data_IF_036988782299
#
_entry.id   IF_036988782299
#
_cell.length_a   1.000
_cell.length_b   1.000
_cell.length_c   1.000
_cell.angle_alpha   90.00
_cell.angle_beta   90.00
_cell.angle_gamma   90.00
#
_symmetry.space_group_name_H-M   'P 1'
#
loop_
_entity.id
_entity.type
_entity.pdbx_description
1 polymer ?
#
# COMPACT_ATOMS: atom_id res chain seq x y z
N UNK A 1 10.28 20.90 17.66
CA UNK A 1 9.55 19.59 17.97
C UNK A 1 9.34 19.20 17.40
N UNK A 2 10.01 17.43 17.11
CA UNK A 2 9.79 16.56 15.90
C UNK A 2 9.07 15.96 15.90
N UNK A 3 7.79 15.67 15.52
CA UNK A 3 6.52 14.74 15.86
C UNK A 3 6.75 14.16 14.64
N UNK A 4 7.83 13.17 14.03
CA UNK A 4 7.94 12.76 12.74
C UNK A 4 8.58 11.22 13.09
N UNK A 5 7.79 10.67 11.77
CA UNK A 5 8.71 8.97 11.75
C UNK A 5 7.85 7.73 12.77
N UNK A 6 7.38 8.13 14.19
CA UNK A 6 6.21 7.39 15.08
C UNK A 6 5.54 7.13 14.36
N UNK A 7 4.73 7.82 13.68
CA UNK A 7 3.32 8.03 13.42
C UNK A 7 2.66 6.90 12.08
N UNK A 8 3.62 7.15 11.07
CA UNK A 8 3.25 6.36 9.82
C UNK A 8 3.05 4.34 10.22
N UNK A 9 4.32 4.16 10.87
CA UNK A 9 4.02 2.54 10.88
C UNK A 9 3.71 2.01 12.34
N UNK A 10 3.33 3.08 12.89
CA UNK A 10 2.33 2.50 14.12
C UNK A 10 0.76 3.30 13.49
N UNK A 11 0.11 4.27 12.49
CA UNK A 11 -0.97 4.61 11.90
C UNK A 11 -1.58 3.50 11.58
N UNK A 12 -0.89 2.26 10.96
CA UNK A 12 -1.62 1.55 10.24
C UNK A 12 -2.04 0.88 11.15
N UNK A 13 -1.37 0.49 12.55
CA UNK A 13 -1.56 -0.69 13.72
C UNK A 13 -1.92 -0.03 14.53
N UNK A 14 -2.30 1.77 14.84
CA UNK A 14 -2.69 2.51 15.94
C UNK A 14 -4.28 2.89 15.21
N UNK A 15 -4.50 3.27 14.17
CA UNK A 15 -5.52 3.32 13.73
C UNK A 15 -6.82 2.06 13.76
N UNK A 16 -6.23 1.13 13.90
CA UNK A 16 -7.11 0.02 14.58
C UNK A 16 -6.64 -0.45 16.06
N UNK A 17 -5.24 0.08 16.47
CA UNK A 17 -5.31 -0.39 17.97
C UNK A 17 -5.08 0.56 18.74
N UNK A 18 -5.95 2.31 18.61
CA UNK A 18 -6.08 3.24 18.84
C UNK A 18 -7.10 3.47 19.49
N UNK A 19 -8.06 2.51 18.90
CA UNK A 19 -9.80 2.37 19.28
C UNK A 19 -10.34 1.38 19.72
N UNK A 20 -10.11 0.90 21.04
CA UNK A 20 -10.67 -0.78 21.18
C UNK A 20 -11.36 -0.87 22.50
N UNK A 21 -12.91 -0.73 22.14
CA UNK A 21 -13.65 -1.49 23.17
C UNK A 21 -14.72 -1.50 23.10
N UNK A 22 -15.85 -2.65 23.80
CA UNK A 22 -17.48 -2.63 23.33
C UNK A 22 -18.11 -3.31 24.67
N UNK A 23 -19.26 -3.39 24.82
CA UNK A 23 -20.37 -3.45 26.07
C UNK A 23 -21.61 -3.97 25.74
N UNK A 24 -21.59 -5.82 26.08
CA UNK A 24 -22.49 -6.28 26.76
C UNK A 24 -24.31 -6.08 25.80
N UNK A 25 -24.14 -7.21 25.03
CA UNK A 25 -24.77 -8.14 24.55
C UNK A 25 -24.65 -9.25 24.58
N UNK A 26 -25.65 -10.19 25.70
CA UNK A 26 -25.19 -11.11 25.99
C UNK A 26 -25.52 -12.37 25.15
N UNK A 27 -25.02 -13.50 25.29
CA UNK A 27 -25.28 -14.94 25.59
C UNK A 27 -25.37 -15.40 24.15
N UNK A 28 -24.53 -15.70 22.85
CA UNK A 28 -24.34 -16.78 22.76
C UNK A 28 -22.38 -17.70 22.76
N UNK A 29 -22.41 -18.33 22.92
CA UNK A 29 -21.26 -19.16 23.10
C UNK A 29 -21.02 -19.24 21.54
N UNK A 30 -20.65 -18.33 20.59
CA UNK A 30 -19.31 -18.48 19.08
C UNK A 30 -19.13 -19.64 18.98
N UNK A 31 -19.73 -20.62 18.49
CA UNK A 31 -19.09 -21.96 18.32
C UNK A 31 -17.57 -22.23 17.52
N UNK A 32 -17.62 -20.68 17.12
CA UNK A 32 -16.08 -20.27 16.45
C UNK A 32 -15.34 -19.38 16.81
N UNK A 33 -15.64 -19.41 18.22
CA UNK A 33 -14.00 -18.92 19.11
C UNK A 33 -13.79 -19.92 19.70
N UNK A 34 -11.95 -19.92 19.48
CA UNK A 34 -10.85 -21.43 20.39
C UNK A 34 -10.88 -20.69 22.07
N UNK A 35 -10.94 -22.06 22.20
CA UNK A 35 -10.12 -21.79 24.01
C UNK A 35 -9.52 -20.71 24.05
N UNK A 36 -9.46 -20.41 24.90
CA UNK A 36 -8.18 -19.34 25.77
C UNK A 36 -6.44 -20.08 25.70
N UNK A 37 -6.29 -22.04 26.01
CA UNK A 37 -5.23 -22.12 25.48
C UNK A 37 -4.76 -22.48 23.94
N UNK A 38 -5.78 -22.56 23.06
CA UNK A 38 -5.99 -22.43 21.81
C UNK A 38 -5.62 -21.07 21.13
N UNK A 39 -5.74 -20.06 21.57
CA UNK A 39 -5.82 -18.65 20.98
C UNK A 39 -4.51 -18.14 21.64
N UNK A 40 -4.19 -18.74 22.83
CA UNK A 40 -2.67 -18.01 23.29
C UNK A 40 -1.60 -18.91 22.53
N UNK A 41 -1.90 -19.90 21.79
CA UNK A 41 -1.15 -21.00 21.07
C UNK A 41 -1.22 -20.17 20.16
N UNK A 42 -2.23 -20.10 19.36
CA UNK A 42 -1.99 -19.46 18.32
C UNK A 42 -1.04 -18.02 18.23
N UNK A 43 -1.59 -17.11 19.02
CA UNK A 43 -0.77 -15.69 19.37
C UNK A 43 0.92 -16.20 19.44
N UNK A 44 1.14 -17.14 20.28
CA UNK A 44 2.45 -17.56 20.40
C UNK A 44 3.22 -17.73 19.05
N UNK A 45 2.34 -18.31 18.45
CA UNK A 45 2.71 -19.21 16.90
C UNK A 45 3.23 -18.02 15.64
N UNK A 46 2.27 -16.89 16.25
CA UNK A 46 2.59 -15.87 15.60
C UNK A 46 4.18 -15.80 15.19
N UNK A 47 4.88 -15.56 16.44
CA UNK A 47 6.32 -15.25 16.19
C UNK A 47 7.17 -15.93 15.42
N UNK A 48 7.17 -16.41 14.40
CA UNK A 48 8.30 -16.72 13.32
C UNK A 48 8.48 -16.41 12.10
N UNK A 49 9.33 -15.82 11.30
CA UNK A 49 9.67 -15.61 10.38
C UNK A 49 9.30 -13.91 9.65
N UNK A 50 8.35 -13.12 10.28
CA UNK A 50 8.35 -11.78 9.19
C UNK A 50 9.16 -10.86 9.09
N UNK A 51 10.56 -10.92 9.97
CA UNK A 51 11.58 -10.42 9.60
C UNK A 51 12.18 -11.58 7.97
N UNK A 52 12.05 -12.30 7.79
CA UNK A 52 12.55 -13.36 6.68
C UNK A 52 11.91 -12.77 5.65
N UNK A 53 10.72 -12.61 6.16
CA UNK A 53 9.94 -12.32 4.97
C UNK A 53 9.66 -11.11 4.39
N UNK A 54 10.15 -9.96 4.92
CA UNK A 54 10.11 -8.64 4.36
C UNK A 54 11.83 -8.23 4.04
N UNK A 55 12.79 -9.03 4.66
CA UNK A 55 14.00 -8.19 4.46
C UNK A 55 14.31 -9.28 2.98
N UNK A 56 13.45 -10.25 2.53
CA UNK A 56 14.12 -11.17 1.21
C UNK A 56 13.07 -10.30 0.04
N UNK A 57 12.16 -8.96 0.50
CA UNK A 57 11.35 -8.59 -0.67
C UNK A 57 12.23 -7.73 -1.12
N UNK A 58 13.74 -6.60 -0.40
CA UNK A 58 14.51 -5.75 -0.84
C UNK A 58 15.09 -6.38 -1.99
N UNK A 59 15.97 -7.79 -1.60
CA UNK A 59 16.50 -8.71 -2.22
C UNK A 59 16.36 -9.45 -3.84
N UNK A 60 14.73 -9.43 -3.93
CA UNK A 60 14.05 -10.22 -5.05
C UNK A 60 14.39 -9.69 -6.22
N UNK A 61 14.53 -10.14 -7.33
CA UNK A 61 15.39 -10.62 -8.12
C UNK A 61 14.67 -9.27 -9.61
N UNK A 62 13.40 -9.11 -9.49
CA UNK A 62 12.71 -8.61 -10.14
C UNK A 62 12.73 -6.55 -9.17
N UNK A 63 13.20 -6.51 -8.27
CA UNK A 63 13.21 -4.94 -7.58
C UNK A 63 14.72 -4.76 -8.03
N UNK A 64 15.88 -5.51 -7.57
CA UNK A 64 17.26 -5.85 -8.42
C UNK A 64 17.22 -5.73 -9.64
N UNK A 65 16.44 -6.14 -11.11
CA UNK A 65 16.44 -5.66 -12.09
C UNK A 65 15.47 -4.10 -12.58
N UNK A 66 14.92 -3.82 -11.24
CA UNK A 66 14.27 -2.64 -11.60
C UNK A 66 15.30 -1.41 -11.07
N UNK A 67 15.98 -1.70 -10.17
CA UNK A 67 17.37 -0.92 -9.71
C UNK A 67 18.18 -0.48 -10.67
N UNK A 68 18.67 -1.70 -11.26
CA UNK A 68 19.34 -1.42 -12.33
C UNK A 68 18.92 -0.84 -13.55
N UNK A 69 17.92 -1.10 -14.30
CA UNK A 69 17.57 -0.25 -15.12
C UNK A 69 17.93 1.53 -14.45
N UNK A 70 16.71 1.60 -13.41
CA UNK A 70 17.08 2.83 -12.72
C UNK A 70 18.62 3.66 -12.99
N UNK A 71 19.58 2.62 -12.51
CA UNK A 71 21.28 3.00 -13.05
C UNK A 71 21.32 3.75 -14.47
N UNK A 72 20.83 2.67 -15.23
CA UNK A 72 21.01 2.94 -16.52
C UNK A 72 20.43 4.13 -17.31
N UNK A 73 18.98 4.56 -16.67
CA UNK A 73 18.79 5.61 -17.30
C UNK A 73 19.08 6.85 -16.39
N UNK A 74 19.56 6.58 -15.13
CA UNK A 74 20.65 8.15 -14.79
C UNK A 74 21.56 8.56 -16.02
N UNK A 75 22.16 7.12 -16.38
CA UNK A 75 23.38 7.80 -17.49
C UNK A 75 22.58 8.21 -19.11
N UNK A 76 21.70 7.13 -19.36
CA UNK A 76 21.39 7.77 -20.62
C UNK A 76 19.83 7.46 -20.85
N UNK A 77 19.31 8.95 -21.35
CA UNK A 77 17.39 8.39 -21.72
C UNK A 77 16.90 7.74 -22.55
N UNK A 78 16.10 6.68 -22.58
CA UNK A 78 15.30 5.88 -23.89
C UNK A 78 14.73 6.76 -24.84
N UNK A 79 13.95 8.01 -24.40
CA UNK A 79 13.32 8.80 -25.02
C UNK A 79 13.88 10.24 -25.54
N UNK A 80 15.34 10.61 -25.13
CA UNK A 80 16.20 11.26 -26.09
C UNK A 80 16.82 11.19 -26.90
N UNK A 81 17.16 11.46 -27.99
CA UNK A 81 16.60 13.23 -29.00
C UNK A 81 16.26 13.37 -30.03
N UNK A 82 15.25 14.27 -29.98
CA UNK A 82 15.26 15.70 -31.05
C UNK A 82 15.49 17.30 -30.35
N UNK A 83 16.59 17.69 -30.31
CA UNK A 83 17.01 18.85 -30.61
C UNK A 83 17.28 19.65 -29.34
N UNK A 84 16.85 19.86 -27.69
CA UNK A 84 17.20 20.37 -26.61
C UNK A 84 17.54 19.61 -24.98
N UNK A 85 18.39 20.17 -24.05
CA UNK A 85 18.75 20.36 -22.98
C UNK A 85 18.39 18.55 -22.27
N UNK A 86 19.18 17.70 -22.34
CA UNK A 86 18.85 16.57 -21.08
C UNK A 86 18.73 16.69 -19.77
N UNK A 87 17.55 15.66 -19.84
CA UNK A 87 16.73 15.35 -18.64
C UNK A 87 15.11 14.48 -18.92
N UNK A 88 14.68 14.34 -19.61
CA UNK A 88 13.32 13.98 -19.72
C UNK A 88 13.26 12.60 -18.91
N UNK A 89 13.77 11.61 -18.76
CA UNK A 89 13.14 10.54 -18.16
C UNK A 89 13.65 10.11 -16.49
N UNK A 90 14.71 11.00 -16.39
CA UNK A 90 14.74 11.33 -14.78
C UNK A 90 13.36 12.03 -14.56
N UNK A 91 13.09 12.57 -14.96
CA UNK A 91 11.67 13.38 -14.91
C UNK A 91 10.65 12.70 -14.79
N UNK A 92 10.36 11.62 -16.03
CA UNK A 92 8.97 10.69 -16.30
C UNK A 92 9.13 9.94 -14.84
N UNK A 93 10.04 9.33 -14.94
CA UNK A 93 10.19 7.94 -13.93
C UNK A 93 10.07 8.11 -12.34
N UNK A 94 10.98 9.46 -11.89
CA UNK A 94 10.94 9.71 -10.14
C UNK A 94 9.73 10.90 -10.24
N UNK A 95 9.11 11.45 -11.29
CA UNK A 95 7.80 12.37 -11.41
C UNK A 95 7.02 11.11 -11.06
N UNK A 96 6.83 10.36 -11.78
CA UNK A 96 5.63 9.60 -11.78
C UNK A 96 5.61 8.66 -10.94
N UNK A 97 6.85 8.42 -10.33
CA UNK A 97 7.10 7.30 -9.47
C UNK A 97 6.46 8.25 -7.73
N UNK A 98 6.89 9.77 -8.20
CA UNK A 98 5.86 10.84 -7.36
C UNK A 98 4.52 10.69 -7.10
N UNK A 99 4.28 10.77 -8.65
CA UNK A 99 2.37 10.83 -8.89
C UNK A 99 2.02 9.77 -8.24
N UNK A 100 2.85 8.96 -8.69
CA UNK A 100 1.69 7.33 -7.87
C UNK A 100 1.76 7.53 -6.57
N UNK A 101 2.61 8.25 -5.74
CA UNK A 101 2.61 8.23 -4.48
C UNK A 101 1.29 9.31 -4.34
N UNK A 102 1.10 10.05 -5.35
CA UNK A 102 -0.36 10.83 -5.42
C UNK A 102 -1.44 10.68 -5.13
N UNK A 103 -1.60 9.19 -5.60
CA UNK A 103 -2.35 8.26 -6.09
C UNK A 103 -3.19 8.51 -4.41
N UNK A 104 -1.89 8.24 -3.66
CA UNK A 104 -2.27 7.67 -2.18
C UNK A 104 -2.24 8.82 -1.40
N UNK A 105 -1.89 10.08 -1.45
CA UNK A 105 -1.55 11.07 -0.74
C UNK A 105 -2.31 12.32 -1.17
N UNK A 106 -3.01 13.09 -0.19
CA UNK A 106 -3.49 14.82 -0.86
C UNK A 106 -2.12 15.33 -0.46
N UNK A 107 -1.37 15.33 -1.58
CA UNK A 107 -0.42 16.80 -1.23
C UNK A 107 -0.65 18.08 -2.22
N UNK A 108 -0.73 19.04 -1.35
CA UNK A 108 -1.16 20.27 -2.09
C UNK A 108 0.00 21.01 -2.72
N UNK A 109 1.13 20.59 -2.79
CA UNK A 109 2.12 20.78 -3.87
C UNK A 109 2.23 20.92 -4.80
N UNK A 110 1.57 20.75 -5.72
CA UNK A 110 1.42 20.56 -7.49
C UNK A 110 2.60 21.17 -8.30
N UNK A 111 3.82 20.77 -8.83
CA UNK A 111 5.07 20.62 -9.64
C UNK A 111 5.73 19.50 -9.56
N UNK A 112 5.11 18.85 -10.65
CA UNK A 112 5.70 18.57 -11.63
C UNK A 112 5.26 18.01 -13.05
N UNK A 113 5.89 17.96 -13.76
CA UNK A 113 5.27 18.17 -15.27
C UNK A 113 4.63 19.43 -15.97
N UNK A 114 5.31 20.07 -17.01
CA UNK A 114 4.63 21.14 -17.79
C UNK A 114 4.13 20.60 -18.82
N UNK A 115 4.25 19.70 -19.20
CA UNK A 115 3.51 18.24 -20.35
C UNK A 115 3.53 16.60 -20.05
N UNK A 116 2.24 16.60 -20.81
CA UNK A 116 1.79 15.04 -20.56
C UNK A 116 2.82 14.17 -21.38
N UNK A 117 3.14 12.93 -20.74
CA UNK A 117 3.86 12.38 -21.75
C UNK A 117 2.85 11.86 -23.30
N UNK A 118 3.52 11.83 -23.84
CA UNK A 118 2.86 11.16 -25.16
C UNK A 118 3.49 9.64 -25.11
N UNK A 119 2.23 8.85 -25.19
CA UNK A 119 2.74 7.23 -25.08
C UNK A 119 2.96 6.66 -26.56
N UNK A 120 2.20 7.39 -27.50
CA UNK A 120 1.65 7.07 -28.74
C UNK A 120 3.36 7.63 -29.89
N UNK A 121 3.80 9.30 -29.19
CA UNK A 121 5.15 8.93 -29.57
C UNK A 121 5.89 8.60 -29.72
N UNK A 122 5.91 7.53 -28.19
CA UNK A 122 7.34 7.03 -27.66
C UNK A 122 7.14 5.31 -28.07
N UNK A 123 6.33 4.71 -28.48
CA UNK A 123 5.94 3.44 -28.65
C UNK A 123 7.31 2.79 -29.63
N UNK A 124 7.80 2.06 -29.48
CA UNK A 124 8.68 1.64 -30.35
C UNK A 124 9.76 0.73 -29.10
N UNK A 125 10.35 -0.40 -29.80
CA UNK A 125 11.77 -1.18 -29.54
C UNK A 125 12.87 -0.26 -29.20
N UNK A 126 13.54 -0.30 -27.82
CA UNK A 126 14.63 0.65 -27.81
C UNK A 126 15.87 -0.21 -27.04
N UNK A 127 17.18 -0.22 -27.19
CA UNK A 127 17.93 -1.40 -26.96
C UNK A 127 19.22 -0.48 -26.21
N UNK A 128 19.48 -1.10 -25.28
CA UNK A 128 20.78 -0.22 -24.61
C UNK A 128 22.14 -0.93 -25.58
N UNK A 129 22.97 0.24 -25.99
CA UNK A 129 24.39 -0.17 -26.35
C UNK A 129 25.32 0.75 -25.75
N UNK A 130 26.52 -0.55 -25.61
CA UNK A 130 27.63 -0.02 -24.33
C UNK A 130 28.53 0.93 -25.30
N UNK A 131 28.39 0.71 -26.64
CA UNK A 131 29.66 0.58 -27.82
C UNK A 131 29.35 2.23 -28.09
N UNK A 132 27.46 3.01 -27.91
CA UNK A 132 27.20 4.50 -28.08
C UNK A 132 27.56 4.82 -27.57
N UNK A 133 27.86 6.62 -27.76
CA UNK A 133 28.30 7.78 -26.72
C UNK A 133 29.40 7.05 -26.23
N UNK A 134 29.94 8.25 -25.04
CA UNK A 134 31.31 7.85 -24.19
C UNK A 134 30.85 7.03 -23.06
N UNK A 135 29.44 6.39 -22.47
CA UNK A 135 29.15 6.00 -21.53
C UNK A 135 28.13 4.79 -21.85
N UNK A 136 27.79 4.70 -23.33
CA UNK A 136 26.77 3.76 -23.44
C UNK A 136 25.79 4.62 -24.07
N UNK A 137 24.79 4.47 -24.30
CA UNK A 137 23.31 5.40 -25.22
C UNK A 137 22.35 3.94 -25.65
N UNK A 138 20.74 4.25 -25.38
CA UNK A 138 19.65 3.26 -25.83
C UNK A 138 19.27 4.27 -26.97
N UNK A 139 19.17 2.65 -28.01
CA UNK A 139 18.90 3.07 -29.30
C UNK A 139 17.64 2.67 -29.61
N UNK A 140 16.54 3.56 -30.67
CA UNK A 140 15.31 2.73 -30.80
C UNK A 140 16.10 2.19 -32.05
N UNK A 141 15.60 1.19 -32.21
CA UNK A 141 16.19 -0.19 -33.37
C UNK A 141 14.51 -0.47 -34.32
N UNK A 142 13.20 -0.19 -33.96
CA UNK A 142 12.04 -0.85 -34.35
C UNK A 142 10.79 0.15 -33.89
N UNK A 143 10.29 0.06 -34.50
CA UNK A 143 8.45 0.57 -33.80
C UNK A 143 8.16 -0.81 -33.59
N UNK A 144 7.27 -0.37 -32.53
CA UNK A 144 6.26 -1.59 -31.74
C UNK A 144 4.67 -1.08 -31.32
N UNK A 145 4.09 -1.67 -31.16
CA UNK A 145 2.57 -1.10 -30.41
C UNK A 145 2.91 -1.25 -29.19
N UNK A 146 3.90 -1.18 -28.30
CA UNK A 146 3.99 -0.92 -26.88
C UNK A 146 5.57 -0.43 -26.98
N UNK A 147 5.98 -0.14 -25.72
CA UNK A 147 7.02 0.64 -25.54
C UNK A 147 8.13 -0.53 -24.66
N UNK A 148 9.11 -1.03 -25.81
CA UNK A 148 10.17 -1.50 -24.98
C UNK A 148 11.39 -1.70 -24.82
N UNK A 149 11.99 -1.67 -23.83
CA UNK A 149 13.16 -1.41 -23.33
C UNK A 149 14.12 -1.93 -23.28
N UNK A 150 15.19 -2.98 -23.75
CA UNK A 150 15.94 -4.33 -23.44
C UNK A 150 17.33 -3.80 -23.11
N UNK A 151 17.76 -4.15 -21.85
CA UNK A 151 18.96 -3.94 -21.20
C UNK A 151 19.53 -4.62 -20.81
N UNK A 152 20.65 -4.35 -20.11
CA UNK A 152 21.89 -5.84 -19.43
C UNK A 152 21.13 -5.70 -17.99
N UNK A 153 21.30 -6.97 -17.62
CA UNK A 153 21.66 -6.61 -15.65
C UNK A 153 23.23 -6.81 -15.36
N UNK A 154 22.95 -6.38 -13.85
CA UNK A 154 23.99 -6.36 -12.79
C UNK A 154 25.25 -7.75 -13.44
N UNK A 155 25.87 -7.66 -14.08
CA UNK A 155 26.94 -8.60 -14.36
C UNK A 155 26.99 -9.39 -15.56
N UNK A 156 25.62 -9.22 -16.59
CA UNK A 156 25.47 -9.50 -18.22
C UNK A 156 26.22 -8.75 -19.09
N UNK A 157 26.17 -9.33 -20.37
CA UNK A 157 27.07 -8.89 -21.19
C UNK A 157 26.10 -8.28 -22.76
N UNK A 158 24.99 -9.06 -22.03
CA UNK A 158 24.34 -8.60 -23.28
C UNK A 158 22.84 -8.71 -22.76
N UNK A 159 21.92 -7.77 -23.61
CA UNK A 159 20.61 -7.19 -23.00
C UNK A 159 19.54 -8.28 -22.51
N UNK A 160 19.79 -8.93 -21.21
CA UNK A 160 19.04 -9.72 -20.89
C UNK A 160 17.93 -9.54 -20.33
N UNK A 161 17.69 -8.10 -20.05
CA UNK A 161 16.55 -7.73 -18.89
C UNK A 161 15.48 -7.27 -20.38
N UNK A 162 14.35 -6.89 -20.08
CA UNK A 162 13.20 -6.34 -20.99
C UNK A 162 12.23 -5.81 -19.92
N UNK A 163 12.01 -4.31 -19.78
CA UNK A 163 10.72 -3.56 -19.59
C UNK A 163 10.31 -3.11 -20.92
N UNK A 164 8.66 -4.00 -20.64
CA UNK A 164 7.56 -3.75 -21.69
C UNK A 164 6.42 -2.81 -20.94
N UNK A 165 6.10 -1.59 -21.36
CA UNK A 165 4.81 -0.83 -20.83
C UNK A 165 3.68 -0.99 -22.10
N UNK A 166 2.94 -1.59 -21.88
CA UNK A 166 1.34 -2.26 -22.79
C UNK A 166 0.22 -0.95 -22.85
N UNK A 167 0.58 0.08 -21.48
CA UNK A 167 -0.28 0.91 -21.54
C UNK A 167 -0.06 2.13 -20.62
N UNK A 168 -0.35 3.16 -21.49
CA UNK A 168 0.30 4.26 -20.30
C UNK A 168 -1.03 5.60 -20.87
N UNK A 169 -2.08 6.38 -19.85
CA UNK A 169 -2.51 7.27 -19.56
C UNK A 169 -2.41 8.37 -18.77
N UNK A 170 -2.57 9.57 -19.09
CA UNK A 170 -2.87 10.56 -18.13
C UNK A 170 -4.35 11.29 -18.82
N UNK A 171 -4.76 11.92 -17.17
CA UNK A 171 -5.50 12.74 -17.30
C UNK A 171 -5.05 14.39 -17.28
N UNK A 172 -5.41 15.50 -17.66
CA UNK A 172 -4.59 16.55 -17.67
C UNK A 172 -6.25 17.55 -16.50
N UNK A 173 -5.97 18.15 -15.83
CA UNK A 173 -6.49 19.03 -14.89
C UNK A 173 -5.55 20.57 -14.62
N UNK A 174 -6.74 21.85 -14.30
CA UNK A 174 -6.23 22.96 -14.14
C UNK A 174 -6.25 23.37 -12.86
N UNK A 175 -5.37 23.54 -11.91
CA UNK A 175 -5.46 24.61 -10.92
C UNK A 175 -5.50 25.89 -10.96
N UNK A 176 -6.86 26.54 -10.66
CA UNK A 176 -7.07 27.70 -10.82
C UNK A 176 -6.42 28.96 -9.61
N UNK A 177 -5.69 27.91 -8.21
CA UNK A 177 -5.05 29.12 -7.70
C UNK A 177 -3.86 29.00 -7.76
N UNK A 178 -3.57 28.24 -8.64
CA UNK A 178 -1.73 28.17 -9.01
C UNK A 178 -1.90 28.74 -10.27
N UNK A 179 -2.99 28.64 -11.61
CA UNK A 179 -2.77 29.05 -12.95
C UNK A 179 -1.81 28.03 -13.24
N UNK A 180 -1.87 26.73 -12.65
CA UNK A 180 -1.17 25.76 -13.14
C UNK A 180 -1.36 24.64 -13.73
N UNK A 181 -1.11 24.11 -14.97
CA UNK A 181 -1.34 22.46 -15.49
C UNK A 181 -0.59 21.15 -14.87
N UNK A 182 -1.76 20.13 -14.36
CA UNK A 182 -0.82 19.33 -13.87
C UNK A 182 -1.92 18.12 -14.47
N UNK A 183 -1.11 16.81 -14.39
CA UNK A 183 -1.85 15.72 -15.00
C UNK A 183 -1.20 14.42 -14.02
N UNK A 184 -2.46 13.81 -13.75
CA UNK A 184 -2.58 12.41 -12.74
C UNK A 184 -2.32 11.47 -13.78
N UNK A 185 -1.50 10.20 -13.03
CA UNK A 185 -2.14 9.17 -14.00
C UNK A 185 -3.68 8.10 -14.31
N UNK A 186 -4.08 7.89 -15.63
CA UNK A 186 -5.38 6.80 -15.44
C UNK A 186 -4.95 5.23 -15.65
N UNK A 187 -3.76 5.40 -16.61
CA UNK A 187 -3.06 3.91 -16.82
C UNK A 187 -2.10 3.76 -16.65
N UNK A 188 -1.55 2.47 -15.88
CA UNK A 188 0.07 1.95 -16.23
C UNK A 188 -0.30 0.66 -16.20
N UNK A 189 0.10 -0.04 -17.23
CA UNK A 189 0.33 -1.57 -17.59
C UNK A 189 1.91 -1.84 -18.22
N UNK A 190 2.72 -2.50 -17.40
CA UNK A 190 3.98 -2.60 -18.04
C UNK A 190 4.68 -3.74 -16.77
N UNK A 191 5.26 -4.91 -17.40
CA UNK A 191 5.90 -6.10 -17.06
C UNK A 191 7.60 -5.45 -17.53
N UNK A 192 8.19 -6.40 -16.29
CA UNK A 192 9.80 -6.85 -16.72
C UNK A 192 10.21 -8.15 -16.79
N UNK A 193 11.07 -8.31 -17.53
CA UNK A 193 11.45 -10.06 -17.43
C UNK A 193 12.84 -10.36 -17.54
N UNK A 194 14.02 -10.96 -17.06
CA UNK A 194 14.55 -11.23 -16.70
C UNK A 194 14.65 -12.93 -17.80
N UNK A 195 15.65 -12.79 -18.73
CA UNK A 195 15.98 -14.40 -19.25
C UNK A 195 14.69 -15.03 -19.85
N UNK A 196 14.00 -14.42 -20.28
CA UNK A 196 12.72 -14.89 -20.45
C UNK A 196 11.76 -14.57 -19.38
N UNK A 197 12.15 -14.33 -18.25
CA UNK A 197 11.26 -14.93 -17.04
C UNK A 197 10.54 -13.68 -16.37
N UNK A 198 9.16 -13.55 -16.24
CA UNK A 198 8.49 -12.63 -15.66
C UNK A 198 9.20 -12.18 -14.41
N UNK A 199 10.01 -11.41 -13.73
CA UNK A 199 10.29 -10.93 -12.49
C UNK A 199 9.90 -9.84 -11.78
N UNK A 200 8.97 -8.73 -12.59
CA UNK A 200 8.14 -8.06 -11.72
C UNK A 200 7.17 -7.17 -12.75
N UNK A 201 6.23 -6.42 -12.39
CA UNK A 201 4.70 -6.09 -13.13
C UNK A 201 4.29 -5.37 -11.87
N UNK A 202 3.55 -4.17 -13.09
CA UNK A 202 2.55 -3.44 -12.35
C UNK A 202 1.61 -3.28 -13.24
N UNK A 203 0.22 -2.94 -12.61
CA UNK A 203 -0.63 -2.64 -13.36
C UNK A 203 -1.33 -1.50 -12.88
N UNK A 204 -2.25 -0.06 -12.94
CA UNK A 204 -2.77 0.78 -12.11
C UNK A 204 -4.08 0.99 -13.18
N UNK A 205 -5.23 1.28 -12.87
CA UNK A 205 -6.25 1.98 -13.11
C UNK A 205 -6.49 2.93 -12.11
N UNK A 206 -6.69 4.14 -12.65
CA UNK A 206 -7.35 5.17 -11.74
C UNK A 206 -8.83 5.96 -12.58
N UNK A 207 -9.31 6.32 -11.39
CA UNK A 207 -10.44 7.45 -11.93
C UNK A 207 -10.56 8.34 -10.98
N UNK A 208 -10.83 9.43 -11.41
CA UNK A 208 -10.62 10.92 -11.06
C UNK A 208 -12.11 12.17 -10.82
N UNK A 209 -12.06 12.65 -10.17
CA UNK A 209 -13.03 13.53 -10.13
C UNK A 209 -12.58 14.91 -11.06
N UNK A 210 -13.71 15.87 -11.18
CA UNK A 210 -13.28 17.28 -12.21
C UNK A 210 -12.38 17.85 -11.49
N UNK A 211 -11.91 17.86 -9.80
CA UNK A 211 -10.73 18.57 -9.48
C UNK A 211 -9.59 17.83 -9.62
N UNK A 212 -9.39 16.76 -9.91
CA UNK A 212 -8.27 15.91 -9.74
C UNK A 212 -8.20 14.83 -8.38
N UNK A 213 -8.88 15.15 -8.20
CA UNK A 213 -9.20 14.35 -6.56
C UNK A 213 -9.44 12.45 -6.62
N UNK A 214 -8.61 11.57 -6.40
CA UNK A 214 -8.85 10.03 -6.95
C UNK A 214 -10.59 9.99 -6.21
N UNK A 215 -11.15 9.11 -7.10
CA UNK A 215 -12.47 8.74 -6.72
C UNK A 215 -12.49 6.95 -6.95
N UNK A 216 -11.76 6.55 -7.83
CA UNK A 216 -11.52 5.03 -7.42
C UNK A 216 -9.90 4.33 -7.63
N UNK A 217 -9.07 4.01 -7.47
CA UNK A 217 -7.88 3.10 -8.46
C UNK A 217 -7.69 1.24 -7.84
N UNK A 218 -7.17 0.73 -8.69
CA UNK A 218 -7.07 -0.41 -8.44
C UNK A 218 -5.41 -0.35 -9.25
N UNK A 219 -4.87 -1.10 -7.83
CA UNK A 219 -3.26 -0.84 -8.27
C UNK A 219 -2.45 -2.09 -7.78
N UNK A 220 -2.14 -3.23 -8.84
CA UNK A 220 -0.92 -4.50 -8.32
C UNK A 220 0.05 -4.28 -8.73
N UNK A 221 1.28 -4.59 -8.10
CA UNK A 221 1.97 -4.51 -8.25
C UNK A 221 2.95 -6.09 -7.63
N UNK A 222 3.46 -6.84 -8.62
CA UNK A 222 4.37 -8.21 -8.60
C UNK A 222 5.18 -8.03 -8.52
N UNK A 223 6.35 -8.72 -7.77
CA UNK A 223 7.59 -9.37 -7.86
C UNK A 223 7.77 -10.58 -7.21
N UNK A 224 7.80 -11.37 -7.73
CA UNK A 224 7.79 -13.08 -7.49
C UNK A 224 8.73 -12.82 -6.19
N UNK A 225 8.30 -13.59 -5.20
CA UNK A 225 7.38 -14.15 -4.54
C UNK A 225 6.13 -13.35 -4.65
N UNK A 226 6.23 -12.21 -4.66
CA UNK A 226 5.61 -10.85 -3.82
C UNK A 226 4.20 -10.60 -4.63
N UNK A 227 3.48 -10.27 -3.75
CA UNK A 227 2.18 -9.56 -4.77
C UNK A 227 1.91 -8.49 -3.70
N UNK A 228 2.19 -7.01 -3.73
CA UNK A 228 0.70 -5.89 -3.07
C UNK A 228 -0.10 -5.29 -4.27
N UNK A 229 -0.92 -5.68 -3.29
CA UNK A 229 -2.33 -5.00 -3.90
C UNK A 229 -3.23 -3.63 -3.26
N UNK A 230 -3.71 -2.50 -4.47
CA UNK A 230 -4.03 -1.55 -3.35
C UNK A 230 -5.34 -1.05 -4.19
N UNK A 231 -6.75 -1.09 -3.43
CA UNK A 231 -7.41 -0.84 -4.16
C UNK A 231 -8.93 0.15 -3.03
N UNK A 232 -9.12 1.23 -3.70
CA UNK A 232 -10.01 2.01 -2.97
C UNK A 232 -11.04 2.34 -4.33
N UNK A 233 -12.33 2.44 -3.53
CA UNK A 233 -13.64 3.30 -4.25
C UNK A 233 -14.61 4.00 -3.26
N UNK A 234 -14.11 5.22 -4.20
CA UNK A 234 -15.60 6.67 -3.42
C UNK A 234 -16.63 6.28 -4.13
N UNK A 235 -16.74 5.87 -5.37
CA UNK A 235 -18.09 6.30 -6.20
C UNK A 235 -19.15 5.89 -5.31
N UNK A 236 -19.37 5.10 -4.82
CA UNK A 236 -20.66 4.48 -4.33
C UNK A 236 -21.55 5.55 -3.37
N UNK A 237 -22.95 6.33 -3.81
CA UNK A 237 -23.32 7.57 -2.88
C UNK A 237 -23.00 7.57 -1.16
N UNK A 238 -23.19 6.41 -0.70
CA UNK A 238 -23.05 6.06 0.84
C UNK A 238 -22.18 5.81 1.20
N UNK A 239 -20.72 4.66 0.94
CA UNK A 239 -19.75 4.02 0.91
C UNK A 239 -18.66 4.58 0.38
N UNK A 240 -17.45 4.03 0.98
CA UNK A 240 -16.38 4.22 0.40
C UNK A 240 -15.39 3.08 0.92
N UNK A 241 -14.51 2.75 0.78
CA UNK A 241 -13.55 1.55 1.40
C UNK A 241 -12.19 2.04 0.36
N UNK A 242 -11.05 1.28 1.27
CA UNK A 242 -9.84 1.20 0.62
C UNK A 242 -9.56 -0.44 1.15
N UNK A 243 -9.01 -1.06 0.36
CA UNK A 243 -8.05 -2.51 0.91
C UNK A 243 -6.36 -2.93 0.25
N UNK A 244 -5.94 -2.99 1.22
CA UNK A 244 -4.48 -3.22 1.02
C UNK A 244 -3.58 -4.55 1.44
N UNK A 245 -3.50 -5.51 0.29
CA UNK A 245 -2.66 -6.62 0.67
C UNK A 245 -1.60 -6.58 0.24
N UNK A 246 -0.48 -7.50 1.07
CA UNK A 246 1.47 -7.36 0.56
C UNK A 246 0.68 -9.46 0.87
N UNK A 247 1.34 -9.97 -0.14
CA UNK A 247 1.08 -11.82 -0.17
C UNK A 247 2.56 -11.35 -0.59
N UNK A 248 3.11 -12.87 -0.26
CA UNK A 248 4.42 -13.81 -0.59
C UNK A 248 3.42 -15.63 -0.70
N UNK A 249 3.82 -15.38 -2.20
CA UNK A 249 3.56 -17.30 -2.15
C UNK A 249 1.97 -17.51 -1.77
N UNK A 250 0.98 -16.44 -2.40
CA UNK A 250 -0.04 -16.59 -1.42
C UNK A 250 -0.29 -16.28 -0.46
N UNK A 251 0.64 -16.49 0.20
CA UNK A 251 0.33 -16.12 1.88
C UNK A 251 0.01 -14.57 2.24
N UNK A 252 -0.74 -14.43 3.26
CA UNK A 252 -0.91 -12.83 4.01
C UNK A 252 0.16 -12.53 4.50
N UNK A 253 1.09 -11.39 4.38
CA UNK A 253 1.97 -10.71 5.03
C UNK A 253 1.66 -9.98 5.98
N UNK A 254 1.00 -8.81 5.18
CA UNK A 254 0.08 -7.60 5.64
C UNK A 254 -1.35 -7.44 4.81
N UNK A 255 -2.19 -7.50 5.79
CA UNK A 255 -3.59 -7.03 4.46
C UNK A 255 -4.37 -5.67 5.54
N UNK A 256 -4.93 -4.76 4.93
CA UNK A 256 -6.12 -4.13 5.58
C UNK A 256 -6.98 -3.59 4.35
N UNK A 257 -8.01 -3.47 5.31
CA UNK A 257 -9.62 -3.27 4.33
C UNK A 257 -10.11 -2.50 5.84
N UNK A 258 -10.87 -1.38 4.75
CA UNK A 258 -11.33 -0.10 5.71
C UNK A 258 -12.49 0.40 5.00
N UNK A 259 -13.93 0.09 5.31
CA UNK A 259 -15.12 0.52 4.73
C UNK A 259 -15.84 1.52 5.54
N UNK A 260 -16.05 2.81 4.92
CA UNK A 260 -16.48 3.90 5.52
C UNK A 260 -18.29 3.56 4.73
N UNK A 261 -19.17 4.20 5.79
CA UNK A 261 -20.56 3.73 5.36
C UNK A 261 -21.16 5.45 5.84
N UNK A 262 -22.07 6.14 4.84
CA UNK A 262 -22.21 7.22 5.75
C UNK A 262 -23.76 7.22 5.30
N UNK A 263 -25.05 7.99 5.91
CA UNK A 263 -26.32 8.18 5.87
C UNK A 263 -26.67 9.25 4.70
N UNK A 264 -25.75 9.95 3.47
CA UNK A 264 -25.96 10.40 2.40
C UNK A 264 -24.92 10.99 1.72
N UNK A 265 -24.84 11.18 0.56
CA UNK A 265 -24.15 11.15 -0.51
C UNK A 265 -23.19 12.62 -0.24
N UNK A 266 -23.71 13.70 0.67
CA UNK A 266 -22.88 14.21 1.17
C UNK A 266 -21.17 13.81 1.84
N UNK A 267 -21.25 12.60 2.51
CA UNK A 267 -20.15 12.01 2.81
C UNK A 267 -19.30 12.78 4.07
N UNK A 268 -19.88 13.57 4.83
CA UNK A 268 -19.76 14.56 6.14
C UNK A 268 -19.39 13.47 6.36
N UNK A 269 -18.43 14.04 7.91
CA UNK A 269 -18.31 13.74 9.22
C UNK A 269 -19.23 13.30 9.96
N UNK A 270 -20.27 14.28 10.21
CA UNK A 270 -21.49 13.93 10.74
C UNK A 270 -22.70 13.35 10.43
N UNK A 271 -22.44 12.64 8.89
CA UNK A 271 -22.56 11.73 8.12
C UNK A 271 -22.53 10.19 8.17
N UNK A 272 -21.26 10.30 8.92
CA UNK A 272 -20.62 8.93 8.84
C UNK A 272 -21.31 8.00 9.77
N UNK A 273 -22.15 7.08 9.73
CA UNK A 273 -22.82 6.12 10.32
C UNK A 273 -21.53 4.46 11.11
N UNK A 274 -20.78 4.66 10.24
CA UNK A 274 -19.92 3.25 10.66
C UNK A 274 -18.79 3.48 10.05
N UNK A 275 -17.33 2.58 10.39
CA UNK A 275 -16.52 2.07 10.09
C UNK A 275 -16.08 0.72 10.18
N UNK A 276 -16.22 0.04 9.05
CA UNK A 276 -16.13 -1.54 9.04
C UNK A 276 -14.49 -2.25 8.94
N UNK A 277 -13.60 -2.31 9.54
CA UNK A 277 -12.30 -2.95 8.95
C UNK A 277 -11.41 -4.29 9.60
N UNK A 278 -10.55 -4.09 9.44
CA UNK A 278 -9.81 -5.28 9.61
C UNK A 278 -7.93 -4.80 9.26
N UNK A 279 -7.11 -5.17 10.21
CA UNK A 279 -5.74 -5.30 9.82
C UNK A 279 -5.54 -6.50 10.33
N UNK A 280 -4.73 -7.11 9.50
CA UNK A 280 -4.02 -8.18 9.41
C UNK A 280 -2.54 -8.57 9.15
N UNK A 281 -1.91 -9.11 10.04
CA UNK A 281 -0.11 -9.57 9.98
C UNK A 281 -0.35 -10.83 10.34
N UNK A 282 0.09 -11.30 9.12
CA UNK A 282 0.55 -13.22 8.80
C UNK A 282 -0.70 -13.76 8.94
N UNK A 283 -0.65 -14.49 10.03
CA UNK A 283 -1.71 -15.00 10.38
C UNK A 283 -2.60 -14.37 12.08
N UNK A 284 -2.62 -13.34 12.23
CA UNK A 284 -3.43 -13.04 13.33
C UNK A 284 -4.08 -11.43 12.65
N UNK A 285 -5.29 -11.18 12.98
CA UNK A 285 -6.38 -10.48 12.14
C UNK A 285 -6.86 -9.66 13.36
N UNK A 286 -6.77 -8.21 13.64
CA UNK A 286 -7.61 -7.49 14.36
C UNK A 286 -8.68 -6.78 13.24
N UNK A 287 -10.18 -7.52 13.93
CA UNK A 287 -11.25 -6.89 12.86
C UNK A 287 -12.00 -6.02 13.46
N UNK A 288 -13.01 -4.63 13.16
CA UNK A 288 -13.64 -4.11 14.02
C UNK A 288 -14.62 -3.28 13.21
N UNK A 289 -15.75 -2.95 14.06
CA UNK A 289 -16.44 -2.40 13.46
C UNK A 289 -16.66 -1.00 14.25
N UNK A 290 -16.74 0.56 14.27
CA UNK A 290 -17.14 1.93 14.72
C UNK A 290 -18.23 2.02 14.48
N UNK A 291 -19.13 2.43 15.58
CA UNK A 291 -20.49 3.20 15.13
C UNK A 291 -20.43 4.57 15.53
N UNK A 292 -20.51 4.98 14.06
CA UNK A 292 -20.18 6.56 14.02
C UNK A 292 -20.89 7.52 14.56
N UNK A 293 -22.68 7.07 14.69
CA UNK A 293 -23.93 7.73 15.29
C UNK A 293 -23.26 8.01 17.22
N UNK A 294 -22.91 7.19 17.12
CA UNK A 294 -22.34 6.86 19.23
C UNK A 294 -21.06 7.80 18.92
N UNK A 295 -20.24 8.37 18.13
CA UNK A 295 -19.30 9.75 18.51
C UNK A 295 -19.67 10.63 19.02
N UNK A 296 -21.21 10.90 18.57
CA UNK A 296 -21.47 12.38 18.87
C UNK A 296 -22.36 12.66 19.87
N UNK A 297 -22.66 11.59 20.77
CA UNK A 297 -23.30 11.40 22.08
C UNK A 297 -22.13 12.19 22.95
N UNK A 298 -23.21 12.95 23.99
CA UNK A 298 -22.53 13.84 25.07
C UNK A 298 -21.94 12.63 26.06
N UNK A 299 -22.38 11.79 26.48
CA UNK A 299 -21.60 10.48 26.90
C UNK A 299 -20.89 9.42 26.32
N UNK A 300 -19.52 9.59 26.16
CA UNK A 300 -18.79 8.59 25.00
C UNK A 300 -18.58 7.29 26.02
N UNK A 301 -19.37 6.18 25.86
CA UNK A 301 -18.86 5.09 25.99
C UNK A 301 -18.28 4.32 24.66
N UNK A 302 -17.04 4.18 24.89
CA UNK A 302 -16.37 3.71 24.39
C UNK A 302 -16.27 2.09 23.60
N UNK A 303 -16.99 1.15 24.62
CA UNK A 303 -17.72 -0.03 24.48
C UNK A 303 -18.97 0.23 23.51
N UNK A 304 -19.48 0.92 23.61
CA UNK A 304 -20.65 1.15 22.46
C UNK A 304 -20.35 1.56 20.81
N UNK A 305 -19.38 2.21 21.03
CA UNK A 305 -18.89 2.84 19.70
C UNK A 305 -17.51 2.02 19.10
N UNK A 306 -16.97 1.36 19.83
CA UNK A 306 -16.03 0.07 18.89
C UNK A 306 -16.45 -0.97 19.69
N UNK A 307 -16.37 -2.35 18.55
CA UNK A 307 -16.70 -3.16 18.29
C UNK A 307 -15.52 -4.13 17.51
N UNK A 308 -14.56 -4.76 18.54
CA UNK A 308 -13.37 -5.06 18.15
C UNK A 308 -13.16 -6.78 18.58
N UNK A 309 -12.45 -7.74 17.61
CA UNK A 309 -12.18 -8.70 18.42
C UNK A 309 -10.63 -9.11 16.98
N UNK A 310 -10.39 -10.28 17.87
CA UNK A 310 -8.80 -10.60 17.57
C UNK A 310 -9.37 -11.85 16.50
N UNK A 311 -8.40 -12.02 15.78
CA UNK A 311 -9.09 -13.47 15.08
C UNK A 311 -7.75 -14.11 14.63
N UNK A 312 -7.60 -15.57 13.75
CA UNK A 312 -6.62 -15.81 13.33
C UNK A 312 -6.95 -15.65 12.00
N UNK A 313 -5.67 -16.39 11.25
CA UNK A 313 -5.40 -16.23 9.47
C UNK A 313 -6.75 -17.01 8.93
N UNK A 314 -7.57 -17.70 9.63
CA UNK A 314 -8.54 -18.45 9.10
C UNK A 314 -10.11 -18.13 9.42
N UNK A 315 -10.04 -16.20 10.10
CA UNK A 315 -10.95 -15.93 10.61
C UNK A 315 -11.68 -16.65 11.58
N UNK A 316 -11.26 -17.55 12.62
CA UNK A 316 -11.33 -17.88 14.10
C UNK A 316 -11.04 -16.88 15.14
N UNK A 317 -11.91 -16.61 15.84
CA UNK A 317 -12.18 -15.93 17.02
C UNK A 317 -11.12 -15.96 17.74
N UNK A 318 -10.25 -15.35 18.08
CA UNK A 318 -9.36 -15.48 19.41
C UNK A 318 -9.96 -15.05 20.90
N UNK A 319 -10.61 -13.73 20.75
CA UNK A 319 -11.11 -13.15 21.81
C UNK A 319 -11.55 -12.03 21.13
N UNK A 320 -12.74 -11.47 21.97
CA UNK A 320 -12.87 -9.93 22.57
C UNK A 320 -11.89 -9.07 22.46
N UNK A 321 -11.87 -7.59 22.01
CA UNK A 321 -11.20 -6.84 22.46
C UNK A 321 -12.38 -5.54 23.49
N UNK A 322 -11.90 -5.35 24.62
CA UNK A 322 -12.61 -4.25 25.51
C UNK A 322 -11.62 -3.49 26.30
N UNK A 323 -12.14 -2.39 27.21
CA UNK A 323 -11.98 -1.63 27.70
C UNK A 323 -12.17 -1.78 28.78
N UNK A 324 -11.17 -1.62 29.75
CA UNK A 324 -11.25 -1.36 31.18
C UNK A 324 -10.73 -0.08 31.94
N UNK A 325 -11.36 0.56 32.34
CA UNK A 325 -11.22 1.72 32.83
C UNK A 325 -10.36 1.41 34.72
N UNK A 326 -9.05 1.86 34.18
CA UNK A 326 -8.08 1.60 35.55
C UNK A 326 -7.07 3.00 35.83
N UNK A 327 -7.91 3.70 36.50
CA UNK A 327 -7.09 5.13 37.06
C UNK A 327 -7.03 6.49 36.13
N UNK A 328 -8.16 6.25 35.88
CA UNK A 328 -9.36 6.95 34.71
C UNK A 328 -8.46 6.95 33.23
N UNK A 329 -8.38 6.05 32.79
CA UNK A 329 -7.45 5.61 31.35
C UNK A 329 -8.07 4.92 31.37
N UNK A 330 -8.93 4.34 29.92
CA UNK A 330 -9.43 3.19 29.25
C UNK A 330 -8.31 2.41 28.58
N UNK A 331 -8.46 1.28 29.47
CA UNK A 331 -6.97 0.07 28.73
C UNK A 331 -7.33 -0.90 28.11
N UNK A 332 -7.32 -1.05 26.87
CA UNK A 332 -7.83 -1.96 26.28
C UNK A 332 -6.94 -3.84 26.60
N UNK A 333 -8.27 -4.74 26.43
CA UNK A 333 -7.90 -6.05 26.82
C UNK A 333 -8.53 -7.15 25.89
N UNK A 334 -7.37 -8.29 25.66
CA UNK A 334 -8.63 -9.44 25.42
C UNK A 334 -8.97 -10.24 26.41
N UNK A 335 -10.82 -10.77 26.16
CA UNK A 335 -11.72 -11.29 26.35
C UNK A 335 -11.90 -11.76 26.20
N UNK A 336 -11.10 -13.70 26.60
CA UNK A 336 -11.27 -14.51 26.12
C UNK A 336 -12.87 -15.65 26.32
N UNK A 337 -13.22 -16.58 25.64
CA UNK A 337 -14.33 -17.28 25.71
C UNK A 337 -14.83 -17.63 27.34
N UNK A 338 -13.81 -17.78 28.22
CA UNK A 338 -13.91 -18.33 29.77
C UNK A 338 -13.92 -16.96 30.44
N UNK A 339 -14.29 -15.50 29.72
CA UNK A 339 -14.33 -14.59 30.53
C UNK A 339 -13.32 -14.19 30.96
N UNK A 340 -12.12 -14.81 31.20
CA UNK A 340 -10.97 -13.86 31.47
C UNK A 340 -9.97 -12.84 30.94
N UNK A 341 -9.35 -12.05 31.34
CA UNK A 341 -8.72 -10.64 30.49
C UNK A 341 -7.51 -10.71 31.08
N UNK A 342 -6.99 -10.64 29.80
CA UNK A 342 -5.59 -10.03 29.68
C UNK A 342 -5.50 -8.47 28.74
N UNK A 343 -4.31 -8.05 29.19
CA UNK A 343 -3.88 -6.54 29.11
C UNK A 343 -3.48 -6.45 26.93
N UNK A 344 -4.20 -5.98 26.43
CA UNK A 344 -3.73 -6.45 24.70
C UNK A 344 -2.28 -6.22 23.97
N UNK A 345 -2.00 -4.82 25.01
CA UNK A 345 -0.63 -4.66 25.11
C UNK A 345 0.75 -5.76 25.66
N UNK A 346 0.23 -6.63 26.47
CA UNK A 346 1.14 -7.53 26.30
C UNK A 346 0.80 -8.73 25.79
N UNK A 347 -0.51 -8.83 25.26
CA UNK A 347 -0.70 -10.34 24.31
C UNK A 347 -0.26 -10.00 22.86
N UNK A 348 0.17 -8.33 22.69
CA UNK A 348 0.51 -8.71 21.23
C UNK A 348 1.89 -7.44 21.06
N UNK A 349 2.54 -7.45 22.85
CA UNK A 349 3.62 -7.38 22.61
C UNK A 349 4.65 -8.03 21.53
N UNK A 350 4.35 -9.50 21.24
CA UNK A 350 5.60 -9.91 20.30
C UNK A 350 5.22 -9.65 19.10
N UNK A 351 4.03 -8.87 18.65
CA UNK A 351 3.38 -8.23 17.18
C UNK A 351 4.42 -7.08 17.05
N UNK A 352 4.41 -6.36 18.31
CA UNK A 352 4.98 -4.95 18.79
C UNK A 352 6.63 -5.02 17.85
N UNK A 353 7.35 -5.65 18.92
CA UNK A 353 8.71 -6.17 18.75
C UNK A 353 8.96 -6.39 17.82
N UNK A 354 8.07 -7.35 16.89
CA UNK A 354 9.11 -7.91 15.13
C UNK A 354 8.64 -6.21 14.04
N UNK A 355 7.47 -5.61 14.43
CA UNK A 355 7.43 -4.29 13.74
C UNK A 355 8.51 -3.35 13.36
N UNK A 356 8.94 -3.15 15.27
CA UNK A 356 10.53 -2.60 15.67
C UNK A 356 11.18 -3.09 14.57
N UNK A 357 11.77 -4.03 14.81
CA UNK A 357 12.85 -4.84 14.30
C UNK A 357 12.73 -4.46 12.81
N UNK A 358 11.81 -4.86 12.09
CA UNK A 358 11.57 -4.40 11.02
C UNK A 358 11.71 -3.13 10.80
N UNK A 359 11.68 -2.40 11.31
CA UNK A 359 11.59 -0.47 10.74
C UNK A 359 13.21 -0.42 10.88
N UNK A 360 13.92 -0.92 11.96
CA UNK A 360 15.33 -0.40 12.14
C UNK A 360 16.54 -0.35 11.15
N UNK A 361 15.50 -2.27 10.44
CA UNK A 361 16.32 -2.65 8.98
C UNK A 361 16.39 -2.23 7.98
N UNK A 362 14.64 -0.84 7.52
CA UNK A 362 14.82 -0.24 6.46
C UNK A 362 15.29 1.11 6.72
N UNK A 363 15.70 1.68 8.25
CA UNK A 363 16.43 2.82 8.31
C UNK A 363 17.64 2.65 7.85
N UNK A 364 18.46 1.70 8.12
CA UNK A 364 19.82 1.53 8.14
C UNK A 364 20.12 1.00 6.49
N UNK A 365 19.21 0.96 5.53
CA UNK A 365 19.79 0.51 4.53
C UNK A 365 18.95 1.65 3.22
N UNK A 366 18.47 2.51 3.52
CA UNK A 366 18.13 3.85 2.85
C UNK A 366 19.26 5.55 3.18
#
# INVERSE_FOLDING_TARGET
MTITKRLLSMAALTAVIGFSSCDNDDDKKDSNQLSKDQAKATISTFNSDAKNDLQDLSDADGLKAVKDLFNLVDTDDPFGRIGTDRKKIRHFFQEKGTDFKKVFTKNTNGRVAQEAFDFEANLGIYVWNPELGEAGEFERVSDAEVIEIQFPTEGSSTNDAKLTLEGYSEIEFFDEEFQETYYEPELLDAHLHVDGVKVASIYLEAEWDESGFPLAASVVFNVAPYKVSIEFDDNAATSSYINISLLQNQQTLLATSVTLKYKNSSKSEESLTSVDGYVQLKNLKVKGIINGEELNKPEIDWNKIIKAALYDGNDKKLGDIIHVEENGAYIPYIQYIDGSKEKLETVLQPVVDEIENLKEDFEINS
#
